data_IF_300487294329
#
_entry.id   IF_300487294329
#
_cell.length_a   1.000
_cell.length_b   1.000
_cell.length_c   1.000
_cell.angle_alpha   90.00
_cell.angle_beta   90.00
_cell.angle_gamma   90.00
#
_symmetry.space_group_name_H-M   'P 1'
#
loop_
_entity.id
_entity.type
_entity.pdbx_description
1 polymer ?
#
# COMPACT_ATOMS: atom_id res chain seq x y z
N UNK A 1 -7.04 60.70 -3.39
CA UNK A 1 -7.91 59.58 -3.92
C UNK A 1 -7.01 58.59 -5.15
N UNK A 2 -6.85 59.38 -5.79
CA UNK A 2 -5.96 58.58 -7.27
C UNK A 2 -4.78 57.20 -7.14
N UNK A 3 -4.58 57.04 -6.13
CA UNK A 3 -3.31 55.95 -6.23
C UNK A 3 -4.39 54.28 -5.66
N UNK A 4 -5.43 54.45 -5.10
CA UNK A 4 -6.34 53.69 -4.41
C UNK A 4 -6.68 52.45 -6.07
N UNK A 5 -7.06 52.78 -6.89
CA UNK A 5 -7.62 51.27 -8.23
C UNK A 5 -6.11 51.21 -8.95
N UNK A 6 -5.01 51.53 -8.85
CA UNK A 6 -3.95 50.98 -9.11
C UNK A 6 -3.74 49.62 -7.96
N UNK A 7 -3.72 49.92 -6.42
CA UNK A 7 -3.41 49.09 -5.85
C UNK A 7 -4.13 48.19 -5.60
N UNK A 8 -5.57 48.67 -5.60
CA UNK A 8 -6.56 46.88 -6.27
C UNK A 8 -6.23 45.98 -6.94
N UNK A 9 -6.17 47.16 -8.22
CA UNK A 9 -5.78 46.42 -9.64
C UNK A 9 -4.36 44.90 -9.24
N UNK A 10 -3.32 45.82 -8.77
CA UNK A 10 -2.35 44.74 -8.11
C UNK A 10 -2.65 43.83 -7.45
N UNK A 11 -3.74 43.86 -6.27
CA UNK A 11 -3.89 42.80 -5.31
C UNK A 11 -4.76 42.00 -6.03
N UNK A 12 -5.78 41.72 -6.94
CA UNK A 12 -6.50 41.80 -7.57
C UNK A 12 -5.75 40.52 -8.58
N UNK A 13 -5.09 40.98 -9.34
CA UNK A 13 -3.68 40.50 -10.22
C UNK A 13 -2.82 39.04 -9.14
N UNK A 14 -2.37 39.55 -7.73
CA UNK A 14 -1.77 39.00 -6.95
C UNK A 14 -2.51 37.57 -6.57
N UNK A 15 -3.58 37.86 -6.15
CA UNK A 15 -4.60 36.68 -5.97
C UNK A 15 -5.07 35.74 -6.83
N UNK A 16 -5.64 36.52 -8.28
CA UNK A 16 -5.47 35.45 -9.52
C UNK A 16 -4.08 34.57 -9.33
N UNK A 17 -3.26 35.22 -9.85
CA UNK A 17 -1.45 34.10 -9.08
C UNK A 17 -1.66 33.54 -8.58
N UNK A 18 -2.22 33.86 -7.18
CA UNK A 18 -2.06 32.82 -6.48
C UNK A 18 -3.12 31.67 -6.78
N UNK A 19 -4.34 31.91 -7.08
CA UNK A 19 -5.43 31.36 -7.71
C UNK A 19 -4.58 30.21 -8.42
N UNK A 20 -3.84 30.53 -9.50
CA UNK A 20 -3.42 29.92 -10.94
C UNK A 20 -1.99 28.71 -9.89
N UNK A 21 -1.37 29.31 -9.36
CA UNK A 21 -0.43 28.61 -8.32
C UNK A 21 -0.90 27.40 -7.62
N UNK A 22 -1.88 27.87 -6.86
CA UNK A 22 -2.46 26.44 -6.19
C UNK A 22 -3.16 25.18 -7.06
N UNK A 23 -3.63 25.67 -8.08
CA UNK A 23 -4.30 24.98 -9.22
C UNK A 23 -3.13 24.33 -9.63
N UNK A 24 -2.10 25.01 -9.85
CA UNK A 24 -0.81 24.09 -10.68
C UNK A 24 -0.19 23.00 -9.61
N UNK A 25 -0.33 23.54 -8.17
CA UNK A 25 0.10 22.71 -7.03
C UNK A 25 -0.48 21.46 -7.19
N UNK A 26 -2.58 21.50 -7.02
CA UNK A 26 -3.01 20.43 -7.03
C UNK A 26 -2.65 19.57 -7.97
N UNK A 27 -2.70 20.39 -8.99
CA UNK A 27 -2.42 18.88 -10.49
C UNK A 27 -1.39 18.27 -10.68
N UNK A 28 -0.08 19.08 -10.01
CA UNK A 28 1.01 18.31 -9.76
C UNK A 28 0.95 16.95 -9.10
N UNK A 29 0.04 17.27 -7.40
CA UNK A 29 0.37 16.49 -6.60
C UNK A 29 -0.69 15.18 -7.39
N UNK A 30 -1.87 15.55 -7.89
CA UNK A 30 -2.66 14.43 -8.08
C UNK A 30 -1.95 13.71 -9.28
N UNK A 31 -1.01 14.28 -10.26
CA UNK A 31 -0.46 13.86 -10.97
C UNK A 31 0.92 12.96 -10.85
N UNK A 32 1.63 13.03 -9.61
CA UNK A 32 2.54 12.55 -8.42
C UNK A 32 1.63 11.52 -7.94
N UNK A 33 0.49 11.20 -7.40
CA UNK A 33 -0.08 10.17 -6.54
C UNK A 33 -0.08 9.04 -7.83
N UNK A 34 -1.02 9.90 -9.01
CA UNK A 34 -1.58 8.67 -9.99
C UNK A 34 -0.21 8.23 -10.37
N UNK A 35 0.90 8.60 -10.42
CA UNK A 35 2.14 7.84 -11.25
C UNK A 35 2.72 6.90 -10.06
N UNK A 36 3.00 7.29 -8.77
CA UNK A 36 3.05 6.59 -7.79
C UNK A 36 2.02 5.42 -7.22
N UNK A 37 0.84 5.65 -7.78
CA UNK A 37 0.45 3.70 -7.83
C UNK A 37 0.32 3.24 -9.02
N UNK A 38 0.63 3.48 -10.29
CA UNK A 38 1.04 3.18 -11.24
C UNK A 38 2.58 2.64 -11.27
N UNK A 39 3.54 3.10 -10.46
CA UNK A 39 4.67 2.60 -10.56
C UNK A 39 4.63 1.47 -9.17
N UNK A 40 4.24 1.67 -8.30
CA UNK A 40 3.79 0.58 -7.37
C UNK A 40 2.99 -0.60 -8.08
N UNK A 41 2.17 -0.56 -8.61
CA UNK A 41 1.41 -2.02 -9.18
C UNK A 41 2.15 -2.51 -10.20
N UNK A 42 2.85 -1.93 -11.18
CA UNK A 42 3.48 -2.42 -12.02
C UNK A 42 4.58 -3.05 -11.87
N UNK A 43 5.95 -2.31 -10.80
CA UNK A 43 6.60 -2.53 -10.05
C UNK A 43 6.75 -3.88 -9.38
N UNK A 44 5.33 -3.89 -8.51
CA UNK A 44 5.28 -5.43 -7.70
C UNK A 44 4.51 -6.35 -9.01
N UNK A 45 3.96 -6.13 -9.84
CA UNK A 45 3.59 -7.67 -10.83
C UNK A 45 4.68 -7.37 -12.00
N UNK A 46 5.83 -6.50 -11.96
CA UNK A 46 6.89 -7.21 -12.70
C UNK A 46 7.62 -8.11 -11.62
N UNK A 47 8.19 -7.54 -10.50
CA UNK A 47 8.97 -8.25 -9.43
C UNK A 47 8.17 -9.95 -9.30
N UNK A 48 6.77 -10.09 -9.25
CA UNK A 48 6.12 -11.23 -9.18
C UNK A 48 6.43 -12.55 -10.60
N UNK A 49 6.64 -11.78 -11.42
CA UNK A 49 6.86 -12.28 -13.09
C UNK A 49 8.24 -12.55 -13.07
N UNK A 50 9.60 -12.03 -12.38
CA UNK A 50 10.79 -12.16 -12.09
C UNK A 50 11.05 -13.22 -11.58
N UNK A 51 10.18 -13.68 -10.15
CA UNK A 51 10.13 -14.35 -9.30
C UNK A 51 9.46 -15.71 -9.65
N UNK A 52 8.43 -15.65 -10.85
CA UNK A 52 8.01 -16.58 -11.39
C UNK A 52 8.92 -17.62 -12.14
N UNK A 53 9.90 -16.70 -13.02
CA UNK A 53 10.61 -17.12 -13.92
C UNK A 53 11.88 -17.58 -13.03
N UNK A 54 12.21 -17.26 -11.96
CA UNK A 54 13.26 -17.53 -11.03
C UNK A 54 12.98 -19.11 -10.71
N UNK A 55 11.38 -19.25 -10.33
CA UNK A 55 10.82 -20.66 -9.69
C UNK A 55 11.18 -21.51 -11.36
N UNK A 56 10.73 -21.30 -12.45
CA UNK A 56 10.85 -22.04 -13.46
C UNK A 56 11.79 -22.54 -13.75
N UNK A 57 13.12 -21.68 -13.86
CA UNK A 57 14.52 -21.85 -13.74
C UNK A 57 15.17 -22.76 -12.83
N UNK A 58 14.71 -22.48 -11.57
CA UNK A 58 14.91 -23.56 -10.69
C UNK A 58 14.68 -25.26 -10.56
N UNK A 59 13.56 -25.06 -11.26
CA UNK A 59 12.78 -26.71 -11.43
C UNK A 59 13.73 -27.04 -12.73
N UNK A 60 13.85 -26.36 -13.71
CA UNK A 60 14.65 -26.55 -14.71
C UNK A 60 16.03 -27.50 -14.88
N UNK A 61 16.88 -26.80 -13.70
CA UNK A 61 17.91 -26.76 -13.45
C UNK A 61 17.73 -28.10 -12.90
N UNK A 62 16.85 -28.49 -11.51
CA UNK A 62 16.73 -29.79 -10.73
C UNK A 62 16.44 -30.84 -11.96
N UNK A 63 16.25 -30.44 -13.29
CA UNK A 63 15.22 -31.75 -13.81
C UNK A 63 16.44 -31.70 -15.02
N UNK A 64 17.49 -31.21 -15.06
CA UNK A 64 18.87 -31.29 -15.45
C UNK A 64 19.77 -31.92 -14.54
N UNK A 65 19.74 -31.99 -13.61
CA UNK A 65 20.40 -32.74 -12.32
C UNK A 65 20.22 -34.25 -12.60
N UNK A 66 18.58 -34.36 -12.57
CA UNK A 66 18.18 -35.78 -12.61
C UNK A 66 18.17 -36.57 -14.13
N UNK A 67 18.53 -35.76 -15.12
CA UNK A 67 18.69 -36.10 -16.52
C UNK A 67 20.23 -36.97 -16.59
N UNK A 68 21.19 -36.04 -16.12
CA UNK A 68 22.85 -36.13 -16.00
C UNK A 68 22.82 -37.62 -15.12
N UNK A 69 21.86 -37.97 -13.95
CA UNK A 69 22.38 -38.84 -12.95
C UNK A 69 21.29 -40.03 -13.43
N UNK A 70 20.10 -40.15 -14.38
CA UNK A 70 19.69 -41.07 -15.21
C UNK A 70 20.73 -41.60 -16.34
N UNK A 71 21.66 -40.48 -17.08
CA UNK A 71 22.18 -41.01 -18.03
C UNK A 71 23.62 -41.83 -17.29
N UNK A 72 23.96 -41.53 -16.34
CA UNK A 72 25.16 -42.01 -15.32
C UNK A 72 26.39 -40.90 -15.44
N UNK A 73 25.84 -39.91 -16.14
CA UNK A 73 27.58 -38.78 -16.24
C UNK A 73 27.70 -38.03 -14.63
N UNK A 74 27.30 -38.47 -13.52
CA UNK A 74 27.54 -38.12 -11.85
C UNK A 74 27.27 -39.34 -11.49
N UNK A 75 27.80 -39.51 -9.83
CA UNK A 75 27.70 -40.71 -9.33
C UNK A 75 26.59 -39.56 -8.19
N UNK A 76 26.42 -40.78 -7.23
CA UNK A 76 25.13 -41.00 -6.14
C UNK A 76 25.34 -39.13 -5.54
N UNK A 77 26.58 -39.28 -4.91
CA UNK A 77 27.20 -38.27 -4.01
C UNK A 77 27.31 -37.11 -4.52
N UNK A 78 27.53 -37.01 -5.81
CA UNK A 78 27.48 -35.56 -6.10
C UNK A 78 26.33 -35.15 -7.08
N UNK A 79 25.40 -36.28 -7.32
CA UNK A 79 24.05 -35.52 -7.40
C UNK A 79 23.41 -35.41 -6.11
N UNK A 80 23.02 -36.51 -5.10
CA UNK A 80 22.34 -35.86 -3.57
C UNK A 80 22.74 -34.56 -3.10
N UNK A 81 24.02 -34.07 -3.23
CA UNK A 81 24.37 -32.57 -2.88
C UNK A 81 23.81 -31.89 -3.65
N UNK A 82 23.74 -31.56 -4.74
CA UNK A 82 23.91 -30.68 -5.92
C UNK A 82 21.96 -30.95 -6.19
N UNK A 83 21.50 -31.88 -6.16
CA UNK A 83 20.02 -31.53 -6.42
C UNK A 83 19.50 -31.12 -4.95
N UNK A 84 19.48 -32.13 -4.24
CA UNK A 84 19.04 -31.35 -2.12
C UNK A 84 19.05 -29.68 -2.77
N UNK A 85 20.34 -29.61 -2.82
CA UNK A 85 20.43 -28.17 -2.96
C UNK A 85 19.93 -27.00 -3.64
N UNK A 86 19.54 -27.36 -5.41
CA UNK A 86 18.89 -26.77 -6.13
C UNK A 86 17.27 -27.16 -5.68
N UNK A 87 17.05 -28.36 -5.21
CA UNK A 87 15.33 -28.33 -4.82
C UNK A 87 15.10 -27.65 -3.73
N UNK A 88 16.00 -27.36 -2.18
CA UNK A 88 15.42 -26.56 -1.54
C UNK A 88 15.40 -25.21 -2.22
N UNK A 89 16.11 -24.88 -2.67
CA UNK A 89 16.15 -23.45 -3.49
C UNK A 89 15.02 -22.96 -4.25
N UNK A 90 14.35 -24.16 -5.51
CA UNK A 90 13.15 -24.12 -5.70
C UNK A 90 11.79 -24.34 -5.10
N UNK A 91 11.99 -24.52 -3.72
CA UNK A 91 11.03 -24.56 -2.72
C UNK A 91 10.61 -23.36 -2.38
N UNK A 92 12.22 -22.57 -1.77
CA UNK A 92 12.02 -21.47 -1.06
C UNK A 92 10.99 -20.53 -1.79
N UNK A 93 11.82 -20.51 -3.41
CA UNK A 93 11.30 -19.38 -4.56
C UNK A 93 9.86 -19.90 -4.62
N UNK A 94 9.39 -20.92 -4.84
CA UNK A 94 7.85 -21.32 -4.50
C UNK A 94 7.26 -21.02 -3.43
N UNK A 95 7.27 -20.90 -2.59
CA UNK A 95 6.89 -20.61 -1.14
C UNK A 95 6.85 -18.78 -1.41
N UNK A 96 8.05 -17.88 -1.82
CA UNK A 96 8.13 -16.60 -1.68
C UNK A 96 7.07 -16.73 -3.02
N UNK A 97 6.78 -17.10 -3.88
CA UNK A 97 6.08 -16.29 -5.06
C UNK A 97 4.29 -16.59 -4.34
N UNK A 98 4.20 -17.50 -3.77
CA UNK A 98 2.83 -17.94 -3.34
C UNK A 98 2.58 -17.10 -2.58
N UNK A 99 3.56 -16.35 -1.20
CA UNK A 99 3.28 -15.48 -0.79
C UNK A 99 3.63 -13.98 -1.08
N UNK A 100 3.89 -13.68 -2.32
CA UNK A 100 3.86 -12.34 -2.75
C UNK A 100 2.45 -12.16 -3.71
N UNK A 101 2.16 -13.66 -4.36
CA UNK A 101 0.78 -13.69 -4.97
C UNK A 101 -0.63 -13.27 -3.86
N UNK A 102 -0.36 -13.98 -2.70
CA UNK A 102 -1.17 -13.40 -1.16
C UNK A 102 -0.72 -12.02 -0.93
N UNK A 103 0.25 -11.41 -1.23
CA UNK A 103 0.12 -10.05 -0.52
C UNK A 103 -0.87 -9.03 -1.58
N UNK A 104 -0.34 -9.50 -3.27
CA UNK A 104 -0.99 -8.80 -4.04
C UNK A 104 -2.37 -9.01 -4.28
N UNK A 105 -2.95 -10.06 -3.97
CA UNK A 105 -4.51 -10.25 -3.56
C UNK A 105 -4.86 -9.26 -2.01
N UNK A 106 -4.27 -9.36 -1.27
CA UNK A 106 -4.75 -8.27 -0.15
C UNK A 106 -4.72 -7.12 -0.24
N UNK A 107 -3.74 -6.51 -1.35
CA UNK A 107 -3.83 -5.35 -1.80
C UNK A 107 -5.14 -4.51 -2.43
N UNK A 108 -5.41 -6.17 -2.75
CA UNK A 108 -6.78 -5.53 -3.90
C UNK A 108 -7.85 -5.49 -3.43
N UNK A 109 -8.20 -6.11 -2.18
CA UNK A 109 -8.89 -6.27 -1.36
C UNK A 109 -9.03 -5.42 0.02
N UNK A 110 -9.66 -4.27 -0.37
CA UNK A 110 -10.13 -3.09 0.57
C UNK A 110 -11.16 -3.83 1.79
N UNK A 111 -10.73 -4.09 2.96
CA UNK A 111 -11.08 -5.24 3.98
C UNK A 111 -12.28 -4.30 4.11
N UNK A 112 -13.30 -4.71 3.41
CA UNK A 112 -14.74 -4.25 4.34
C UNK A 112 -14.84 -4.77 5.57
N UNK A 113 -14.13 -4.14 6.61
CA UNK A 113 -14.43 -4.55 8.50
C UNK A 113 -15.80 -3.74 8.52
N UNK A 114 -16.76 -4.93 8.72
CA UNK A 114 -18.04 -4.18 9.15
C UNK A 114 -17.78 -3.63 10.80
N UNK A 115 -17.88 -2.28 10.76
CA UNK A 115 -18.17 -2.02 11.91
C UNK A 115 -19.41 -2.34 12.57
N UNK A 116 -19.98 -3.52 13.09
CA UNK A 116 -20.69 -4.04 13.96
C UNK A 116 -19.94 -3.63 15.30
N UNK A 117 -20.83 -2.52 16.34
CA UNK A 117 -22.00 -2.57 16.59
C UNK A 117 -22.02 -3.51 17.71
N UNK A 118 -22.14 -2.79 18.76
CA UNK A 118 -22.76 -3.13 20.64
C UNK A 118 -21.34 -2.95 21.31
N UNK A 119 -21.70 -1.93 21.92
CA UNK A 119 -21.39 -1.81 23.75
C UNK A 119 -22.85 -0.56 24.01
N UNK A 120 -23.96 -1.26 24.24
CA UNK A 120 -24.90 -1.04 25.62
C UNK A 120 -24.42 -1.06 26.25
N UNK A 121 -24.47 0.03 26.75
CA UNK A 121 -23.99 0.35 28.24
C UNK A 121 -25.17 -0.10 29.18
N UNK A 122 -25.24 -0.92 30.29
CA UNK A 122 -26.79 -1.36 31.52
C UNK A 122 -26.86 0.06 32.02
N UNK A 123 -27.99 0.91 31.73
CA UNK A 123 -28.09 1.81 32.86
C UNK A 123 -29.05 1.12 34.07
N UNK A 124 -28.07 1.80 35.01
CA UNK A 124 -28.71 1.22 36.75
C UNK A 124 -29.60 2.47 36.92
N UNK A 125 -30.39 2.19 37.80
CA UNK A 125 -31.25 3.06 38.07
C UNK A 125 -31.29 3.38 39.59
N UNK A 126 -30.64 4.73 40.20
CA UNK A 126 -31.10 5.42 41.65
C UNK A 126 -30.82 6.72 41.78
N UNK A 127 -31.51 7.51 41.64
CA UNK A 127 -32.42 8.25 42.94
C UNK A 127 -31.77 9.39 43.03
N UNK A 128 -32.64 10.41 43.55
CA UNK A 128 -32.28 11.94 43.71
C UNK A 128 -32.22 12.90 43.67
N UNK A 129 -31.45 13.92 43.60
CA UNK A 129 -32.51 15.12 44.09
C UNK A 129 -32.02 16.49 43.34
N UNK A 130 -32.86 17.15 42.87
CA UNK A 130 -32.56 18.52 42.23
C UNK A 130 -31.92 19.60 43.87
N UNK A 131 -31.29 20.39 43.27
CA UNK A 131 -31.61 22.08 43.32
C UNK A 131 -30.51 22.69 42.41
N UNK A 132 -31.22 23.73 41.56
CA UNK A 132 -31.22 24.75 40.95
C UNK A 132 -29.57 25.58 40.59
N UNK A 133 -29.86 26.45 39.52
CA UNK A 133 -28.62 27.39 39.03
C UNK A 133 -28.18 28.44 39.84
N UNK A 134 -27.54 28.93 39.65
CA UNK A 134 -27.54 30.21 38.02
C UNK A 134 -26.87 30.50 37.11
N UNK A 135 -26.81 31.37 36.25
CA UNK A 135 -26.65 31.76 34.77
C UNK A 135 -25.10 32.48 34.95
N UNK A 136 -24.13 32.71 33.93
CA UNK A 136 -22.93 33.81 33.76
C UNK A 136 -23.56 33.25 31.53
N UNK A 137 -23.82 34.80 31.59
CA UNK A 137 -23.55 34.65 30.24
C UNK A 137 -22.49 35.70 29.98
N UNK A 138 -21.20 36.35 29.30
CA UNK A 138 -20.75 36.94 28.66
C UNK A 138 -19.99 36.53 27.55
N UNK A 139 -20.23 37.14 26.44
CA UNK A 139 -20.49 38.67 26.44
C UNK A 139 -19.44 39.32 25.72
N UNK A 140 -19.24 39.03 24.53
CA UNK A 140 -17.93 39.54 23.54
C UNK A 140 -18.75 40.95 22.35
N UNK A 141 -18.71 41.87 22.50
CA UNK A 141 -18.85 42.74 21.86
C UNK A 141 -17.40 42.76 20.76
#
# INVERSE_FOLDING_TARGET
LARRPRLNNSKLQLAEKYGELSGLVTTCWEKQNQLEARCQKHGLHMAQNLLQEEVARSEEHSEELLEKFMEGNVSLDQFLDSFQSSRKTYHIRRAQAEKMQEAVQAQKQPSKTKRAGENQVPVGKKDSELPQEPQRPNGFV
#
